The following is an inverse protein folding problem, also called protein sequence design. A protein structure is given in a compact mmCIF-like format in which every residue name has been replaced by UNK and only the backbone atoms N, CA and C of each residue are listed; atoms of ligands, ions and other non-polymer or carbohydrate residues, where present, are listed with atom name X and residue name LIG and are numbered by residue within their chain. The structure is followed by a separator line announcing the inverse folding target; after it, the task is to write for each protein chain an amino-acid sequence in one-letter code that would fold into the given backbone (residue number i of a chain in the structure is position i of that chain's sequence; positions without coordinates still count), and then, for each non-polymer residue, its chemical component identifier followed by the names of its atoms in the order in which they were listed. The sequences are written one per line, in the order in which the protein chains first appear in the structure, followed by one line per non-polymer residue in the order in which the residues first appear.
data_IF_977411951027
#
_entry.id   IF_977411951027
#
_cell.length_a   1.000
_cell.length_b   1.000
_cell.length_c   1.000
_cell.angle_alpha   90.00
_cell.angle_beta   90.00
_cell.angle_gamma   90.00
#
_symmetry.space_group_name_H-M   'P 1'
#
loop_
_entity.id
_entity.type
_entity.pdbx_description
1 polymer ?
#
# COMPACT_ATOMS: atom_id res chain seq x y z
N UNK A 1 5.38 -12.27 30.31
CA UNK A 1 5.26 -12.70 29.06
C UNK A 1 4.31 -11.69 28.11
N UNK A 2 5.38 -10.93 27.30
CA UNK A 2 4.26 -10.14 26.11
C UNK A 2 3.49 -10.87 25.31
N UNK A 3 1.95 -10.04 25.40
CA UNK A 3 1.17 -10.95 24.28
C UNK A 3 1.43 -10.33 23.24
N UNK A 4 2.14 -10.69 22.17
CA UNK A 4 2.44 -10.74 21.27
C UNK A 4 0.85 -10.60 20.27
N UNK A 5 0.36 -10.98 20.35
CA UNK A 5 -1.39 -10.84 20.01
C UNK A 5 -1.82 -9.26 20.03
N UNK A 6 -1.69 -8.73 21.44
CA UNK A 6 -2.00 -7.00 21.55
C UNK A 6 -1.09 -6.65 21.36
N UNK A 7 0.00 -6.96 20.56
CA UNK A 7 0.67 -5.85 19.63
C UNK A 7 0.59 -5.67 18.48
N UNK A 8 -0.12 -6.94 18.06
CA UNK A 8 0.15 -7.02 16.45
C UNK A 8 -1.77 -6.15 16.24
N UNK A 9 -2.69 -6.32 16.90
CA UNK A 9 -3.79 -5.77 17.27
C UNK A 9 -3.46 -4.26 17.39
N UNK A 10 -2.43 -3.69 17.91
CA UNK A 10 -2.08 -2.15 18.39
C UNK A 10 -1.76 -1.69 17.18
N UNK A 11 -0.69 -2.34 16.11
CA UNK A 11 -0.52 -2.24 14.94
C UNK A 11 -0.61 -2.15 13.90
N UNK A 12 -2.27 -3.02 13.36
CA UNK A 12 -3.30 -2.80 12.85
C UNK A 12 -4.03 -1.84 13.17
N UNK A 13 -4.71 -1.52 14.30
CA UNK A 13 -5.40 -0.41 15.05
C UNK A 13 -5.36 0.95 14.20
N UNK A 14 -3.13 0.83 14.87
CA UNK A 14 -2.50 2.30 14.09
C UNK A 14 -2.27 1.90 12.86
N UNK A 15 -2.42 1.38 11.92
CA UNK A 15 -2.12 1.29 10.90
C UNK A 15 -3.63 1.69 9.94
N UNK A 16 -5.04 0.97 10.72
CA UNK A 16 -6.13 1.10 9.94
C UNK A 16 -6.30 2.92 10.24
N UNK A 17 -6.17 3.49 11.40
CA UNK A 17 -6.57 4.82 11.75
C UNK A 17 -5.39 6.05 10.85
N UNK A 18 -4.38 5.51 10.77
CA UNK A 18 -3.40 5.54 9.72
C UNK A 18 -3.15 5.80 8.45
N UNK A 19 -4.60 4.19 8.01
CA UNK A 19 -4.92 4.16 6.50
C UNK A 19 -5.87 5.43 6.05
N UNK A 20 -6.53 5.72 7.10
CA UNK A 20 -7.70 7.00 6.83
C UNK A 20 -7.08 8.47 6.32
N UNK A 21 -6.16 8.73 7.47
CA UNK A 21 -5.64 9.71 7.47
C UNK A 21 -4.27 10.03 6.12
N UNK A 22 -4.03 8.85 6.19
CA UNK A 22 -2.97 9.21 4.57
C UNK A 22 -4.35 9.43 3.37
N UNK A 23 -5.39 8.39 3.55
CA UNK A 23 -6.16 8.61 2.17
C UNK A 23 -6.62 10.04 2.38
N UNK A 24 -6.91 10.46 3.48
CA UNK A 24 -7.35 11.87 3.33
C UNK A 24 -6.15 12.94 3.08
N UNK A 25 -5.20 12.62 3.11
CA UNK A 25 -4.14 13.71 2.85
C UNK A 25 -3.27 13.44 2.10
N UNK A 26 -3.38 12.32 1.31
CA UNK A 26 -2.37 12.17 0.09
C UNK A 26 -3.76 12.23 -1.26
N UNK A 27 -5.03 11.89 -0.94
CA UNK A 27 -5.44 11.45 -2.24
C UNK A 27 -7.34 12.48 -2.41
N UNK A 28 -7.81 12.07 -0.42
CA UNK A 28 -8.82 13.34 -0.46
C UNK A 28 -9.78 12.74 -0.58
N UNK A 29 -10.97 12.55 0.20
CA UNK A 29 -12.27 11.89 0.13
C UNK A 29 -13.00 12.29 -0.88
N UNK A 30 -13.35 13.66 -1.93
CA UNK A 30 -13.97 13.68 -2.53
C UNK A 30 -13.26 13.24 -4.17
N UNK A 31 -12.42 12.71 -3.92
CA UNK A 31 -12.27 11.58 -5.23
C UNK A 31 -12.55 10.84 -5.09
N UNK A 32 -13.25 9.70 -4.10
CA UNK A 32 -14.11 8.92 -4.21
C UNK A 32 -15.51 9.04 -4.91
N UNK A 33 -15.93 10.40 -4.92
CA UNK A 33 -16.96 10.74 -5.49
C UNK A 33 -16.93 10.85 -7.20
N UNK A 34 -15.54 11.57 -7.28
CA UNK A 34 -15.34 11.85 -8.98
C UNK A 34 -14.95 10.41 -9.72
N UNK A 35 -13.92 10.04 -9.18
CA UNK A 35 -13.71 8.62 -9.75
C UNK A 35 -14.39 7.53 -8.63
N UNK A 36 -15.10 6.88 -9.27
CA UNK A 36 -15.62 5.89 -8.14
C UNK A 36 -14.77 4.20 -8.29
N UNK A 37 -14.11 4.11 -9.23
CA UNK A 37 -13.11 3.06 -9.13
C UNK A 37 -11.88 3.20 -8.16
N UNK A 38 -11.71 4.47 -7.37
CA UNK A 38 -10.92 4.65 -6.48
C UNK A 38 -11.92 4.24 -5.25
N UNK A 39 -12.79 3.91 -4.97
CA UNK A 39 -13.56 2.68 -4.26
C UNK A 39 -12.62 2.00 -3.60
N UNK A 40 -12.35 0.81 -4.98
CA UNK A 40 -11.54 -0.45 -5.39
C UNK A 40 -10.35 -0.68 -3.90
N UNK A 41 -9.51 0.22 -4.18
CA UNK A 41 -8.38 0.33 -3.58
C UNK A 41 -8.07 0.86 -1.78
N UNK A 42 -9.03 2.11 -1.83
CA UNK A 42 -9.67 2.42 -0.08
C UNK A 42 -10.46 1.38 0.38
N UNK A 43 -11.44 0.51 0.01
CA UNK A 43 -12.08 -0.01 1.07
C UNK A 43 -11.11 -1.72 1.17
N UNK A 44 -10.40 -2.18 -0.37
CA UNK A 44 -9.50 -3.16 -0.44
C UNK A 44 -8.38 -3.35 0.96
N UNK A 45 -7.90 -1.84 1.30
CA UNK A 45 -6.92 -1.05 2.28
C UNK A 45 -7.68 -1.43 3.78
N UNK A 46 -8.78 -1.29 3.60
CA UNK A 46 -9.94 -1.17 5.13
C UNK A 46 -9.74 -3.07 5.01
N UNK A 47 -10.21 -3.44 4.16
CA UNK A 47 -10.83 -5.37 4.26
C UNK A 47 -9.26 -5.66 4.78
N UNK A 48 -7.74 -5.51 4.34
CA UNK A 48 -6.72 -6.49 4.71
C UNK A 48 -6.37 -5.67 5.73
N UNK A 49 -6.61 -4.76 6.90
CA UNK A 49 -6.56 -4.69 7.88
C UNK A 49 -7.52 -5.08 8.51
N UNK A 50 -8.65 -5.06 8.58
CA UNK A 50 -9.60 -5.83 9.24
C UNK A 50 -9.40 -7.58 9.25
N UNK A 51 -9.09 -8.22 7.78
CA UNK A 51 -8.45 -9.22 7.60
C UNK A 51 -7.77 -9.71 8.50
N UNK A 52 -6.76 -9.03 8.70
CA UNK A 52 -5.20 -9.65 9.31
C UNK A 52 -5.55 -9.10 10.87
N UNK A 53 -6.24 -8.45 11.21
CA UNK A 53 -6.72 -8.24 12.89
C UNK A 53 -7.52 -9.83 13.29
N UNK A 54 -8.79 -10.35 12.34
CA UNK A 54 -9.29 -11.32 12.30
C UNK A 54 -7.83 -12.50 12.69
N UNK A 55 -6.63 -12.50 11.44
CA UNK A 55 -6.21 -13.59 11.65
C UNK A 55 -5.31 -13.67 12.91
N UNK A 56 -4.77 -12.72 13.42
CA UNK A 56 -4.52 -12.36 14.99
C UNK A 56 -5.01 -12.89 15.74
N UNK A 57 -6.23 -13.19 15.91
CA UNK A 57 -6.98 -13.70 16.98
C UNK A 57 -7.04 -15.41 16.83
N UNK A 58 -7.02 -15.69 15.52
CA UNK A 58 -7.27 -17.10 14.71
C UNK A 58 -6.09 -18.05 14.82
N UNK A 59 -5.10 -17.43 14.30
CA UNK A 59 -3.59 -18.29 14.16
C UNK A 59 -2.45 -17.77 15.09
N UNK A 60 -1.94 -18.03 15.87
CA UNK A 60 -0.56 -18.04 16.47
C UNK A 60 0.78 -18.96 16.28
N UNK A 61 1.82 -18.24 15.38
CA UNK A 61 2.85 -18.78 14.57
C UNK A 61 3.69 -18.97 16.00
N UNK A 62 3.76 -20.23 16.37
CA UNK A 62 4.73 -19.83 17.24
C UNK A 62 6.47 -20.77 16.98
N UNK A 63 6.61 -20.98 15.82
CA UNK A 63 7.57 -21.35 15.52
C UNK A 63 8.64 -20.50 14.70
N UNK A 64 9.72 -20.02 15.24
CA UNK A 64 10.89 -19.18 14.79
C UNK A 64 10.80 -18.74 13.13
N UNK A 65 11.49 -20.25 12.72
CA UNK A 65 11.54 -20.90 11.23
C UNK A 65 10.67 -20.03 10.51
N UNK A 66 9.04 -20.55 10.60
CA UNK A 66 8.06 -20.20 10.18
C UNK A 66 7.92 -18.95 10.12
N UNK A 67 8.11 -18.19 11.46
CA UNK A 67 8.00 -16.62 10.95
C UNK A 67 9.34 -16.10 10.47
N UNK A 68 10.42 -16.51 10.41
CA UNK A 68 11.43 -15.56 9.48
C UNK A 68 11.09 -15.89 8.26
N UNK A 69 10.33 -17.32 7.60
CA UNK A 69 9.98 -17.24 5.86
C UNK A 69 8.62 -16.09 5.43
N UNK A 70 7.98 -15.73 6.40
CA UNK A 70 6.81 -15.14 6.43
C UNK A 70 7.19 -13.68 6.55
N UNK A 71 8.31 -13.45 7.49
CA UNK A 71 8.97 -11.69 7.85
C UNK A 71 10.07 -11.53 6.23
N UNK A 72 10.37 -12.83 5.47
CA UNK A 72 11.36 -12.69 4.53
C UNK A 72 9.81 -12.43 2.63
N UNK A 73 8.94 -13.10 2.94
CA UNK A 73 8.11 -13.18 2.07
C UNK A 73 7.34 -11.95 2.00
N UNK A 74 6.97 -10.93 3.19
CA UNK A 74 7.29 -9.70 3.41
C UNK A 74 7.96 -8.58 2.86
N UNK A 75 8.68 -8.79 3.04
CA UNK A 75 10.51 -7.65 2.50
C UNK A 75 10.72 -8.50 1.12
N UNK A 76 10.34 -9.46 0.76
CA UNK A 76 10.24 -9.99 -1.32
C UNK A 76 8.97 -8.68 -1.96
N UNK A 77 7.69 -8.99 -0.95
CA UNK A 77 6.80 -8.29 -1.78
C UNK A 77 7.36 -7.18 -1.65
N UNK A 78 7.46 -6.34 -0.65
CA UNK A 78 7.84 -4.94 -0.39
C UNK A 78 8.34 -4.24 -1.45
N UNK A 79 10.06 -5.30 -1.41
CA UNK A 79 10.94 -5.10 -2.23
C UNK A 79 10.60 -4.68 -3.78
N UNK A 80 9.98 -5.59 -4.44
CA UNK A 80 9.34 -5.41 -5.24
C UNK A 80 8.43 -4.89 -6.05
N UNK A 81 7.37 -3.85 -5.12
CA UNK A 81 6.44 -2.86 -5.13
C UNK A 81 7.34 -1.64 -5.44
N UNK A 82 8.44 -1.48 -3.94
CA UNK A 82 9.86 -0.41 -4.45
C UNK A 82 10.25 -0.25 -5.74
N UNK A 83 10.61 -1.26 -6.31
CA UNK A 83 11.23 -1.52 -7.74
C UNK A 83 10.30 -0.68 -8.83
N UNK A 84 8.53 -1.08 -8.66
CA UNK A 84 7.64 -1.23 -9.62
C UNK A 84 7.61 0.29 -9.47
N UNK A 85 7.56 0.79 -8.50
CA UNK A 85 7.12 2.19 -7.95
C UNK A 85 7.72 3.26 -8.65
N UNK A 86 9.35 2.66 -8.72
CA UNK A 86 11.02 3.43 -8.85
C UNK A 86 10.36 3.34 -10.47
N UNK A 87 10.18 2.29 -11.25
CA UNK A 87 10.40 2.27 -12.39
C UNK A 87 9.87 2.83 -13.53
N UNK A 88 8.26 3.07 -12.82
CA UNK A 88 6.92 3.71 -12.93
C UNK A 88 7.37 5.23 -13.26
N UNK A 89 7.79 5.54 -11.68
CA UNK A 89 8.39 6.95 -11.48
C UNK A 89 8.95 7.50 -12.78
N UNK A 90 10.30 6.86 -12.55
CA UNK A 90 11.45 7.36 -13.09
C UNK A 90 10.85 7.09 -15.14
N UNK A 91 10.43 5.87 -15.64
CA UNK A 91 9.57 6.67 -16.91
C UNK A 91 8.92 7.65 -17.41
N UNK A 92 7.65 7.57 -15.96
CA UNK A 92 7.24 8.38 -16.20
C UNK A 92 7.73 10.33 -16.56
N UNK A 93 8.77 10.13 -15.36
CA UNK A 93 9.43 11.71 -15.68
C UNK A 93 10.55 11.63 -16.69
N UNK A 94 10.86 10.66 -17.17
CA UNK A 94 11.45 10.49 -18.63
C UNK A 94 10.57 11.51 -19.91
N UNK A 95 8.92 10.72 -19.90
CA UNK A 95 8.15 10.57 -20.65
C UNK A 95 7.86 12.43 -20.41
N UNK A 96 7.87 12.61 -18.88
CA UNK A 96 7.22 14.01 -18.52
C UNK A 96 7.77 15.10 -19.43
N UNK A 97 8.83 15.44 -20.32
CA UNK A 97 8.83 16.13 -21.24
C UNK A 97 7.65 15.72 -22.54
N UNK A 98 7.01 14.81 -22.56
CA UNK A 98 5.82 14.87 -24.12
C UNK A 98 4.44 14.91 -23.05
N UNK A 99 4.35 14.84 -21.51
CA UNK A 99 3.31 14.40 -20.78
C UNK A 99 2.71 15.65 -20.86
N UNK A 100 2.08 16.07 -21.34
CA UNK A 100 1.19 17.64 -20.74
C UNK A 100 0.94 17.95 -19.36
N UNK A 101 1.02 19.06 -18.68
CA UNK A 101 1.17 19.33 -17.32
C UNK A 101 -0.08 19.94 -16.74
N UNK A 102 -1.10 18.59 -17.19
CA UNK A 102 -2.62 18.57 -16.50
C UNK A 102 -2.09 18.06 -15.07
N UNK A 103 -3.12 18.19 -14.66
CA UNK A 103 -3.00 18.28 -12.76
C UNK A 103 -3.60 16.70 -12.69
N UNK A 104 -3.86 16.32 -13.55
CA UNK A 104 -4.41 14.63 -13.07
C UNK A 104 -2.29 13.64 -13.43
N UNK A 105 -1.55 14.03 -13.78
CA UNK A 105 -0.89 13.31 -13.96
C UNK A 105 0.50 13.95 -12.86
N UNK A 106 0.00 15.14 -12.35
CA UNK A 106 1.06 15.77 -11.34
C UNK A 106 0.23 14.83 -10.30
N UNK A 107 -1.15 14.62 -9.94
CA UNK A 107 -1.48 13.63 -8.67
C UNK A 107 -1.41 12.01 -9.13
N UNK A 108 -1.46 11.46 -10.31
CA UNK A 108 -0.38 10.16 -10.67
C UNK A 108 0.65 10.35 -9.97
N UNK A 109 2.06 11.15 -10.23
CA UNK A 109 3.21 10.99 -9.65
C UNK A 109 3.16 11.40 -8.18
N UNK A 110 2.36 12.15 -7.80
CA UNK A 110 2.44 11.95 -6.20
C UNK A 110 2.04 10.80 -5.75
N UNK A 111 1.00 9.65 -6.10
CA UNK A 111 0.38 8.60 -5.66
C UNK A 111 1.47 7.60 -5.97
N UNK A 112 2.45 7.46 -6.91
CA UNK A 112 3.58 6.91 -7.36
C UNK A 112 4.65 6.89 -6.33
N UNK A 113 4.94 8.20 -6.48
CA UNK A 113 5.91 8.78 -5.38
C UNK A 113 5.83 8.03 -3.59
N UNK A 114 4.59 8.20 -3.26
CA UNK A 114 3.70 8.69 -2.09
C UNK A 114 3.79 7.07 -1.76
N UNK A 115 3.90 5.94 -2.69
CA UNK A 115 3.79 4.25 -2.95
C UNK A 115 5.02 4.16 -2.80
N UNK A 116 6.00 4.32 -3.03
CA UNK A 116 7.50 4.51 -2.82
C UNK A 116 7.81 4.32 -1.39
N UNK A 117 7.55 6.13 -1.48
CA UNK A 117 7.78 6.01 0.23
C UNK A 117 7.70 5.04 1.22
N UNK A 118 6.70 4.64 1.40
CA UNK A 118 5.93 3.59 2.05
C UNK A 118 6.65 2.05 2.23
N UNK A 119 7.06 1.95 0.64
CA UNK A 119 7.89 0.50 0.72
C UNK A 119 9.32 1.01 0.93
N UNK A 120 9.39 2.50 0.99
CA UNK A 120 11.11 2.32 1.57
C UNK A 120 10.60 2.41 3.34
N UNK A 121 9.87 2.92 3.82
CA UNK A 121 9.55 2.85 4.95
C UNK A 121 9.55 1.86 5.52
N UNK A 122 8.60 0.69 4.63
CA UNK A 122 8.85 -0.72 5.08
C UNK A 122 9.91 -1.52 5.21
N UNK A 123 10.57 -1.21 4.53
CA UNK A 123 11.81 -1.98 4.08
C UNK A 123 13.06 -1.73 4.82
N UNK A 124 13.43 -0.88 4.62
CA UNK A 124 14.53 0.03 5.52
C UNK A 124 14.65 -0.10 6.91
N UNK A 125 13.98 -0.14 7.79
CA UNK A 125 14.22 -0.74 9.51
C UNK A 125 14.93 -2.01 9.65
N UNK A 126 16.42 -2.17 8.71
CA UNK A 126 16.96 -2.90 8.76
C UNK A 126 18.65 -3.36 9.94
N UNK A 127 18.14 -2.38 11.14
CA UNK A 127 19.48 -1.99 11.54
C UNK A 127 19.90 -3.41 12.68
N UNK A 128 18.55 -4.18 12.68
CA UNK A 128 18.46 -5.11 13.57
C UNK A 128 17.95 -6.39 13.37
N UNK A 129 18.18 -7.61 13.43
CA UNK A 129 17.26 -8.82 13.43
C UNK A 129 16.88 -9.69 14.61
N UNK A 130 16.16 -9.63 15.27
CA UNK A 130 16.24 -9.95 16.51
C UNK A 130 16.04 -11.79 16.47
N UNK A 131 17.01 -12.13 17.37
CA UNK A 131 17.07 -13.89 17.79
C UNK A 131 15.40 -14.39 18.24
N UNK A 132 14.46 -13.39 18.53
CA UNK A 132 13.02 -14.29 19.32
C UNK A 132 12.33 -14.19 18.64
N UNK A 133 11.41 -15.01 18.29
CA UNK A 133 10.22 -15.17 17.69
C UNK A 133 9.39 -13.86 17.49
N UNK A 134 8.95 -13.24 18.81
CA UNK A 134 7.82 -12.84 18.87
C UNK A 134 8.35 -11.29 18.71
N UNK A 135 9.62 -10.95 18.52
CA UNK A 135 10.20 -9.65 18.25
C UNK A 135 10.28 -9.18 16.27
N UNK A 136 10.39 -10.91 15.58
CA UNK A 136 9.87 -10.89 14.47
C UNK A 136 8.87 -10.47 13.87
N UNK A 137 8.01 -11.17 14.59
CA UNK A 137 6.37 -10.96 14.63
C UNK A 137 6.29 -9.62 14.61
N UNK A 138 6.46 -8.99 16.13
CA UNK A 138 6.17 -7.46 15.84
C UNK A 138 6.86 -6.53 14.34
N UNK A 139 7.79 -6.55 14.16
CA UNK A 139 8.49 -6.59 12.95
C UNK A 139 7.73 -7.19 11.59
N UNK A 140 7.41 -8.17 11.26
CA UNK A 140 6.44 -8.64 9.93
C UNK A 140 5.27 -7.78 10.37
N UNK A 141 4.32 -7.16 11.61
CA UNK A 141 3.42 -6.95 10.91
C UNK A 141 3.41 -5.22 10.86
N UNK A 142 4.57 -4.80 11.10
CA UNK A 142 4.72 -3.53 11.46
C UNK A 142 4.80 -3.17 9.70
N UNK A 143 6.07 -3.91 8.93
CA UNK A 143 6.53 -3.86 7.84
C UNK A 143 4.95 -4.21 6.54
N UNK A 144 4.15 -5.38 7.36
CA UNK A 144 2.83 -5.43 6.13
C UNK A 144 1.94 -3.95 6.59
N UNK A 145 1.98 -3.58 7.24
CA UNK A 145 1.38 -2.12 7.03
C UNK A 145 1.72 -0.90 6.29
N UNK A 146 3.39 -0.88 5.84
CA UNK A 146 3.38 -0.12 4.98
C UNK A 146 3.31 -0.32 3.70
N UNK A 147 3.52 -2.00 3.78
CA UNK A 147 3.43 -2.72 2.40
C UNK A 147 1.96 -2.40 1.92
N UNK A 148 0.79 -2.31 2.99
CA UNK A 148 -0.57 -2.21 2.08
C UNK A 148 -0.96 -0.79 2.01
N UNK A 149 -0.28 0.30 2.75
CA UNK A 149 0.28 1.71 1.68
C UNK A 149 0.17 1.61 0.60
N UNK A 150 1.75 1.18 0.64
CA UNK A 150 2.22 0.96 -0.84
C UNK A 150 1.40 0.72 -1.66
N UNK A 151 0.53 -1.02 -1.70
CA UNK A 151 -0.22 -1.23 -2.57
C UNK A 151 -0.87 -1.02 -3.08
N UNK A 152 -2.13 -0.65 -2.21
CA UNK A 152 -3.30 0.04 -2.42
C UNK A 152 -3.37 1.68 -3.02
N UNK A 153 -1.68 2.62 -2.05
CA UNK A 153 -1.96 4.05 -3.38
C UNK A 153 -0.99 3.81 -4.23
N UNK A 154 -0.22 2.87 -4.88
CA UNK A 154 0.13 2.64 -6.38
C UNK A 154 -1.22 1.80 -7.20
N UNK A 155 -1.76 1.13 -6.90
CA UNK A 155 -3.09 0.48 -7.72
C UNK A 155 -3.89 1.93 -7.51
N UNK A 156 -4.29 3.00 -6.74
CA UNK A 156 -4.85 3.91 -7.17
C UNK A 156 -3.95 5.21 -7.75
N UNK A 157 -2.81 4.93 -7.94
CA UNK A 157 -2.35 5.95 -8.87
C UNK A 157 -2.93 5.08 -10.31
N UNK A 158 -2.15 4.20 -10.84
CA UNK A 158 -2.97 3.41 -11.66
C UNK A 158 -4.51 3.36 -12.06
N UNK A 159 -5.19 3.91 -11.14
CA UNK A 159 -6.45 3.87 -11.50
C UNK A 159 -6.68 5.49 -12.09
N UNK A 160 -6.06 6.47 -11.22
CA UNK A 160 -6.00 8.06 -11.83
C UNK A 160 -5.57 7.77 -13.44
N UNK A 161 -4.11 7.01 -13.56
CA UNK A 161 -3.42 7.23 -14.72
C UNK A 161 -4.75 6.67 -15.91
N UNK A 162 -5.18 5.39 -15.73
CA UNK A 162 -6.38 5.38 -16.27
C UNK A 162 -7.71 5.92 -16.95
N UNK A 163 -8.04 6.61 -15.63
CA UNK A 163 -8.56 6.95 -16.32
C UNK A 163 -8.62 8.36 -16.55
N UNK A 164 -7.53 8.79 -16.63
CA UNK A 164 -7.01 10.59 -17.52
C UNK A 164 -6.91 10.36 -18.94
N UNK A 165 -6.43 8.72 -19.38
CA UNK A 165 -6.50 8.37 -20.70
C UNK A 165 -7.88 7.70 -20.85
N UNK A 166 -8.36 8.28 -20.60
CA UNK A 166 -10.43 7.78 -20.52
C UNK A 166 -10.45 6.71 -21.32
N UNK A 167 -9.83 5.66 -20.66
CA UNK A 167 -10.09 4.29 -20.88
C UNK A 167 -11.12 3.36 -20.00
N UNK A 168 -11.20 4.10 -18.50
CA UNK A 168 -12.26 3.59 -18.05
C UNK A 168 -13.57 4.82 -17.66
N UNK A 169 -13.41 5.99 -18.58
CA UNK A 169 -14.63 7.05 -18.73
C UNK A 169 -15.86 6.35 -19.33
N UNK A 170 -16.67 6.02 -18.91
CA UNK A 170 -18.23 5.69 -19.25
C UNK A 170 -18.55 6.24 -20.63
N UNK A 171 -17.84 7.26 -20.55
CA UNK A 171 -18.59 8.23 -22.36
C UNK A 171 -18.25 7.54 -23.44
N UNK A 172 -17.16 7.18 -23.25
CA UNK A 172 -16.53 5.83 -25.18
C UNK A 172 -17.50 4.91 -25.03
N UNK A 173 -17.80 3.81 -23.73
CA UNK A 173 -18.89 2.40 -23.95
C UNK A 173 -19.82 3.25 -24.36
N UNK A 174 -20.42 4.30 -23.83
CA UNK A 174 -21.62 4.36 -25.03
C UNK A 174 -22.03 4.42 -26.33
N UNK A 175 -20.53 5.32 -26.54
CA UNK A 175 -20.18 5.44 -28.40
C UNK A 175 -19.95 4.12 -28.53
N UNK A 176 -19.66 3.37 -28.47
CA UNK A 176 -19.24 1.93 -29.35
C UNK A 176 -20.08 0.94 -28.83
N UNK A 177 -21.64 1.19 -28.06
CA UNK A 177 -23.27 0.51 -28.48
C UNK A 177 -23.57 1.46 -29.09
#
# INVERSE_FOLDING_TARGET
MFNFDYLALMIYSFGFVGWIFVWKSIIGFDYLKICPLLKLPFYAGIFAFISNVGFCFFYVIENYEAELKLYDYVEVNGRQIAMLSLAIAVFVILQAKFINKNDSSRMFLKLIFASFLFTILGVFPLYWMPSKSGWITFLRHEKTVFYFYSLFILASGIIFLLYDLKILSKRELKKRI
#
